data_IF_376930552222
#
_entry.id   IF_376930552222
#
_cell.length_a   1.000
_cell.length_b   1.000
_cell.length_c   1.000
_cell.angle_alpha   90.00
_cell.angle_beta   90.00
_cell.angle_gamma   90.00
#
_symmetry.space_group_name_H-M   'P 1'
#
loop_
_entity.id
_entity.type
_entity.pdbx_description
1 polymer ?
#
# COMPACT_ATOMS: atom_id res chain seq x y z
N UNK A 1 -26.30 -6.87 11.63
CA UNK A 1 -27.02 -7.30 12.24
C UNK A 1 -28.12 -7.81 11.60
N UNK A 2 -28.47 -8.96 11.23
CA UNK A 2 -29.17 -9.74 10.63
C UNK A 2 -30.82 -8.99 11.72
N UNK A 3 -31.36 -8.59 10.81
CA UNK A 3 -33.13 -8.26 11.52
C UNK A 3 -33.68 -9.18 12.30
N UNK A 4 -33.79 -8.85 13.63
CA UNK A 4 -34.54 -9.46 14.00
C UNK A 4 -35.77 -10.02 13.68
N UNK A 5 -36.76 -9.04 12.93
CA UNK A 5 -37.89 -8.82 11.99
C UNK A 5 -37.68 -10.21 11.34
N UNK A 6 -36.35 -10.53 10.52
CA UNK A 6 -36.62 -11.65 9.65
C UNK A 6 -36.68 -12.78 9.80
N UNK A 7 -35.80 -13.19 11.15
CA UNK A 7 -35.94 -14.48 11.95
C UNK A 7 -37.96 -14.55 12.39
N UNK A 8 -38.15 -12.93 12.71
CA UNK A 8 -39.53 -13.43 13.54
C UNK A 8 -40.86 -13.80 12.44
N UNK A 9 -40.04 -12.93 10.96
CA UNK A 9 -41.11 -13.23 9.79
C UNK A 9 -41.28 -14.39 9.50
N UNK A 10 -39.86 -15.02 9.47
CA UNK A 10 -39.64 -16.81 9.31
C UNK A 10 -40.56 -17.60 10.31
N UNK A 11 -40.95 -17.66 11.35
CA UNK A 11 -40.97 -18.13 12.45
C UNK A 11 -42.61 -18.26 12.39
N UNK A 12 -43.04 -16.63 11.66
CA UNK A 12 -44.63 -16.58 11.98
C UNK A 12 -45.03 -17.18 10.60
N UNK A 13 -44.25 -17.22 8.94
CA UNK A 13 -44.81 -18.18 8.05
C UNK A 13 -44.52 -19.88 8.60
N UNK A 14 -44.05 -20.35 9.06
CA UNK A 14 -43.34 -21.18 9.83
C UNK A 14 -44.71 -21.86 10.43
N UNK A 15 -45.06 -21.30 11.60
CA UNK A 15 -45.84 -21.33 12.20
C UNK A 15 -47.49 -21.80 11.41
N UNK A 16 -47.57 -20.69 10.33
CA UNK A 16 -48.94 -20.28 10.12
C UNK A 16 -49.07 -21.59 8.72
N UNK A 17 -47.91 -22.25 8.67
CA UNK A 17 -47.80 -23.41 7.39
C UNK A 17 -47.84 -24.75 8.48
N UNK A 18 -47.55 -24.76 9.74
CA UNK A 18 -48.14 -25.58 10.86
C UNK A 18 -49.19 -25.96 11.13
N UNK A 19 -50.10 -24.18 11.19
CA UNK A 19 -51.69 -24.38 12.01
C UNK A 19 -52.42 -25.10 10.47
N UNK A 20 -52.46 -24.43 9.02
CA UNK A 20 -52.70 -24.29 8.15
C UNK A 20 -52.68 -26.18 7.98
N UNK A 21 -51.76 -26.83 7.62
CA UNK A 21 -51.69 -28.15 7.52
C UNK A 21 -52.44 -28.93 8.68
N UNK A 22 -52.29 -28.79 9.73
CA UNK A 22 -52.57 -29.35 11.01
C UNK A 22 -54.28 -29.20 10.81
N UNK A 23 -55.11 -27.96 10.33
CA UNK A 23 -56.12 -27.70 9.93
C UNK A 23 -56.89 -28.55 9.10
N UNK A 24 -56.20 -28.97 8.20
CA UNK A 24 -55.98 -29.41 6.80
C UNK A 24 -56.33 -30.60 6.74
N UNK A 25 -55.45 -31.66 7.50
CA UNK A 25 -55.14 -33.19 7.85
C UNK A 25 -56.24 -33.12 9.01
N UNK A 26 -56.71 -32.19 10.34
CA UNK A 26 -57.84 -33.08 10.89
C UNK A 26 -59.17 -32.95 10.22
N UNK A 27 -59.28 -31.98 9.25
CA UNK A 27 -60.88 -31.97 8.23
C UNK A 27 -60.73 -33.09 7.76
N UNK A 28 -59.71 -33.41 6.83
CA UNK A 28 -59.65 -34.76 6.44
C UNK A 28 -59.99 -35.93 7.06
N UNK A 29 -59.23 -36.39 8.29
CA UNK A 29 -59.38 -37.68 8.64
C UNK A 29 -60.79 -37.34 9.65
N UNK A 30 -61.35 -36.26 10.30
CA UNK A 30 -62.79 -36.20 10.36
C UNK A 30 -63.91 -36.46 9.93
N UNK A 31 -63.53 -36.73 8.39
CA UNK A 31 -64.39 -36.85 7.29
C UNK A 31 -65.09 -35.44 7.10
N UNK A 32 -65.38 -34.56 8.26
CA UNK A 32 -66.66 -33.31 8.44
C UNK A 32 -66.45 -32.35 6.99
N UNK A 33 -64.92 -32.02 6.49
CA UNK A 33 -64.72 -30.87 6.22
C UNK A 33 -63.60 -31.58 4.99
N UNK A 34 -63.65 -32.67 4.27
CA UNK A 34 -62.76 -33.04 3.05
C UNK A 34 -62.45 -32.40 2.27
N UNK A 35 -63.02 -31.72 1.67
CA UNK A 35 -62.80 -30.59 0.50
C UNK A 35 -61.74 -29.32 0.99
N UNK A 36 -62.14 -28.80 1.67
CA UNK A 36 -61.50 -27.28 2.64
C UNK A 36 -60.34 -28.28 2.81
N UNK A 37 -59.78 -29.48 3.60
CA UNK A 37 -59.16 -29.85 4.41
C UNK A 37 -57.61 -30.16 3.20
N UNK A 38 -58.52 -30.67 1.83
CA UNK A 38 -57.63 -30.39 0.38
C UNK A 38 -57.15 -29.79 0.35
N UNK A 39 -57.95 -28.25 -0.19
CA UNK A 39 -57.60 -27.10 -0.48
C UNK A 39 -56.97 -26.45 0.69
N UNK A 40 -56.59 -26.66 1.86
CA UNK A 40 -55.66 -26.22 3.29
C UNK A 40 -54.30 -26.52 2.94
N UNK A 41 -54.15 -28.27 2.22
CA UNK A 41 -53.20 -28.70 2.02
C UNK A 41 -52.20 -28.01 0.93
N UNK A 42 -53.30 -27.95 -0.27
CA UNK A 42 -52.20 -27.41 -1.35
C UNK A 42 -52.38 -25.79 -1.11
N UNK A 43 -52.66 -24.79 0.06
CA UNK A 43 -52.22 -23.68 0.46
C UNK A 43 -51.18 -24.01 0.99
N UNK A 44 -51.11 -25.23 2.54
CA UNK A 44 -49.59 -25.29 2.73
C UNK A 44 -48.68 -25.51 2.17
N UNK A 45 -48.72 -26.52 0.84
CA UNK A 45 -47.73 -26.76 -0.29
C UNK A 45 -47.03 -25.50 -1.14
N UNK A 46 -48.64 -24.66 -0.99
CA UNK A 46 -47.71 -23.26 -1.64
C UNK A 46 -46.75 -22.50 -0.86
N UNK A 47 -47.51 -22.29 0.24
CA UNK A 47 -46.79 -21.81 1.52
C UNK A 47 -45.49 -22.01 1.25
N UNK A 48 -44.90 -23.21 1.80
CA UNK A 48 -43.82 -23.98 1.53
C UNK A 48 -42.77 -24.01 0.25
N UNK A 49 -43.20 -23.50 -0.59
CA UNK A 49 -42.73 -23.51 -1.50
C UNK A 49 -42.30 -21.86 -2.05
N UNK A 50 -43.07 -20.98 -1.45
CA UNK A 50 -42.80 -19.92 -1.27
C UNK A 50 -42.11 -19.13 -0.44
N UNK A 51 -42.13 -19.76 1.06
CA UNK A 51 -40.68 -19.71 1.92
C UNK A 51 -39.67 -20.23 1.64
N UNK A 52 -39.58 -21.50 0.73
CA UNK A 52 -38.04 -21.72 0.17
C UNK A 52 -37.71 -20.97 -0.87
N UNK A 53 -38.25 -20.57 -1.51
CA UNK A 53 -37.85 -19.36 -2.87
C UNK A 53 -37.71 -18.17 -2.34
N UNK A 54 -38.52 -17.44 -1.08
CA UNK A 54 -37.98 -16.94 -0.71
C UNK A 54 -36.98 -16.52 -0.11
N UNK A 55 -36.73 -17.75 1.16
CA UNK A 55 -34.85 -17.82 1.27
C UNK A 55 -33.81 -17.74 0.93
N UNK A 56 -33.97 -19.07 -0.80
CA UNK A 56 -32.96 -19.47 -1.96
C UNK A 56 -32.90 -17.62 -2.45
N UNK A 57 -34.05 -16.94 -2.54
CA UNK A 57 -33.79 -15.28 -2.88
C UNK A 57 -32.36 -14.70 -2.39
N UNK A 58 -32.73 -14.35 -0.36
CA UNK A 58 -31.85 -14.14 0.37
C UNK A 58 -30.98 -14.73 0.08
N UNK A 59 -30.63 -16.19 0.62
CA UNK A 59 -29.35 -16.52 0.21
C UNK A 59 -28.31 -16.84 -0.96
N UNK A 60 -28.92 -16.70 -2.16
CA UNK A 60 -28.60 -16.01 -3.35
C UNK A 60 -27.46 -14.48 -3.13
N UNK A 61 -28.42 -13.61 -2.51
CA UNK A 61 -28.42 -12.76 -2.18
C UNK A 61 -26.88 -11.99 -0.90
N UNK A 62 -27.44 -13.10 -0.02
CA UNK A 62 -26.12 -13.34 0.79
C UNK A 62 -24.93 -13.92 0.29
N UNK A 63 -25.23 -14.76 -0.51
CA UNK A 63 -23.94 -15.42 -1.42
C UNK A 63 -23.17 -13.91 -2.12
N UNK A 64 -24.07 -13.44 -3.18
CA UNK A 64 -23.45 -12.64 -4.23
C UNK A 64 -22.78 -11.65 -3.29
N UNK A 65 -23.64 -10.88 -1.83
CA UNK A 65 -22.62 -10.04 -1.34
C UNK A 65 -21.58 -10.49 -0.49
N UNK A 66 -21.68 -11.94 0.03
CA UNK A 66 -20.32 -12.80 0.19
C UNK A 66 -18.77 -12.98 -0.77
N UNK A 67 -19.60 -13.38 -1.70
CA UNK A 67 -18.83 -13.60 -3.00
C UNK A 67 -18.31 -11.54 -3.42
N UNK A 68 -18.95 -11.34 -3.20
CA UNK A 68 -18.63 -9.43 -3.88
C UNK A 68 -17.41 -9.15 -2.41
N UNK A 69 -17.46 -10.02 -1.00
CA UNK A 69 -16.41 -10.11 -0.03
C UNK A 69 -15.61 -10.74 -0.16
N UNK A 70 -15.61 -11.57 -0.33
CA UNK A 70 -14.49 -12.94 -1.09
C UNK A 70 -13.81 -12.74 -2.15
N UNK A 71 -14.35 -11.55 -3.09
CA UNK A 71 -13.09 -10.85 -4.13
C UNK A 71 -12.21 -9.52 -3.28
N UNK A 72 -11.95 -10.33 -2.75
CA UNK A 72 -10.60 -9.92 -2.11
C UNK A 72 -9.97 -8.32 -2.39
N UNK A 73 -10.42 -7.51 -3.05
CA UNK A 73 -9.72 -6.05 -2.84
C UNK A 73 -9.99 -5.45 -1.80
N UNK A 74 -8.69 -5.30 -0.98
CA UNK A 74 -8.94 -4.56 0.30
C UNK A 74 -9.45 -3.16 0.51
N UNK A 75 -10.69 -3.24 0.95
CA UNK A 75 -11.88 -1.95 0.68
C UNK A 75 -10.84 -1.31 2.04
N UNK A 76 -10.28 -0.16 1.89
CA UNK A 76 -9.91 0.74 2.44
C UNK A 76 -10.83 1.91 2.88
N UNK A 77 -11.93 1.48 3.38
CA UNK A 77 -12.95 2.24 3.70
C UNK A 77 -12.78 3.14 5.14
N UNK A 78 -12.49 4.13 5.23
CA UNK A 78 -12.29 5.36 6.16
C UNK A 78 -13.38 5.77 6.60
N UNK A 79 -13.75 5.39 8.37
CA UNK A 79 -14.84 5.60 8.90
C UNK A 79 -15.28 7.49 8.74
N UNK A 80 -15.89 7.97 7.63
CA UNK A 80 -16.43 9.29 7.70
C UNK A 80 -17.34 9.74 8.52
N UNK A 81 -17.34 9.13 9.58
CA UNK A 81 -18.20 9.70 11.16
C UNK A 81 -17.33 9.92 12.27
N UNK A 82 -15.73 9.37 12.31
CA UNK A 82 -14.68 9.75 13.19
C UNK A 82 -14.08 10.50 13.01
N UNK A 83 -14.04 11.77 14.10
CA UNK A 83 -12.68 12.77 14.18
C UNK A 83 -13.35 14.14 13.69
N UNK A 84 -12.64 15.16 13.76
CA UNK A 84 -13.13 16.54 13.89
C UNK A 84 -13.38 16.70 12.35
N UNK A 85 -14.47 17.80 11.77
CA UNK A 85 -14.90 18.05 10.38
C UNK A 85 -14.45 18.24 9.36
N UNK A 86 -12.97 18.35 9.51
CA UNK A 86 -11.62 18.79 8.76
C UNK A 86 -11.02 16.93 8.43
N UNK A 87 -11.10 16.20 9.64
CA UNK A 87 -10.83 14.77 9.47
C UNK A 87 -11.67 14.04 8.40
N UNK A 88 -12.64 14.14 8.83
CA UNK A 88 -14.31 13.46 8.31
C UNK A 88 -14.33 13.83 6.34
N UNK A 89 -13.91 15.33 6.14
CA UNK A 89 -13.74 15.55 4.48
C UNK A 89 -12.35 15.36 3.79
N UNK A 90 -11.35 14.35 4.39
CA UNK A 90 -10.19 13.88 4.42
C UNK A 90 -10.69 12.63 4.20
N UNK A 91 -10.98 11.87 5.19
CA UNK A 91 -11.51 10.52 4.86
C UNK A 91 -12.41 10.24 3.91
N UNK A 92 -13.42 10.89 3.37
CA UNK A 92 -14.22 11.51 1.57
C UNK A 92 -13.72 11.49 0.95
N UNK A 93 -12.25 12.30 0.98
CA UNK A 93 -11.11 12.50 0.02
C UNK A 93 -10.70 11.53 -0.86
N UNK A 94 -10.24 10.52 0.90
CA UNK A 94 -9.35 9.71 0.54
C UNK A 94 -10.36 8.55 -0.38
N UNK A 95 -11.32 8.55 0.63
CA UNK A 95 -12.45 7.43 -0.04
C UNK A 95 -12.95 7.60 -1.20
N UNK A 96 -13.03 8.59 -1.75
CA UNK A 96 -13.17 8.86 -3.88
C UNK A 96 -11.71 8.92 -4.17
N UNK A 97 -11.17 9.14 -4.00
CA UNK A 97 -9.70 9.09 -4.90
C UNK A 97 -9.59 7.56 -4.79
N UNK A 98 -9.44 6.63 -4.09
CA UNK A 98 -9.23 5.37 -4.24
C UNK A 98 -10.47 4.54 -5.05
N UNK A 99 -11.83 5.12 -4.62
CA UNK A 99 -12.92 4.83 -5.83
C UNK A 99 -12.65 4.89 -7.34
N UNK A 100 -11.93 6.30 -7.68
CA UNK A 100 -11.68 6.29 -8.89
C UNK A 100 -10.29 5.60 -9.03
N UNK A 101 -9.65 5.36 -8.27
CA UNK A 101 -8.21 4.65 -8.86
C UNK A 101 -8.33 3.06 -9.36
N UNK A 102 -9.50 2.99 -8.34
CA UNK A 102 -9.65 1.24 -8.42
C UNK A 102 -10.57 0.74 -9.61
N UNK A 103 -11.11 2.03 -9.98
CA UNK A 103 -12.32 1.86 -11.12
C UNK A 103 -11.53 2.16 -12.42
N UNK A 104 -10.53 2.89 -12.53
CA UNK A 104 -9.58 2.90 -13.39
C UNK A 104 -8.43 2.01 -14.00
N UNK A 105 -7.71 1.33 -13.00
CA UNK A 105 -7.08 0.66 -12.70
C UNK A 105 -7.82 -1.15 -13.17
N UNK A 106 -8.61 -1.10 -12.40
CA UNK A 106 -9.54 -2.88 -12.96
C UNK A 106 -9.76 -2.60 -14.40
N UNK A 107 -9.73 -1.97 -15.50
CA UNK A 107 -9.70 -1.94 -16.48
C UNK A 107 -8.36 -2.31 -17.34
N UNK A 108 -7.21 -2.06 -16.27
CA UNK A 108 -5.60 -2.25 -17.35
C UNK A 108 -5.24 -3.82 -17.00
N UNK A 109 -5.58 -3.76 -15.98
CA UNK A 109 -4.94 -5.29 -15.39
C UNK A 109 -5.75 -6.63 -15.34
N UNK A 110 -5.96 -7.31 -16.17
CA UNK A 110 -6.95 -8.26 -16.48
C UNK A 110 -6.08 -9.64 -16.42
N UNK A 111 -4.96 -9.15 -16.61
CA UNK A 111 -3.74 -10.89 -16.16
C UNK A 111 -3.26 -10.77 -15.50
N UNK A 112 -2.93 -12.23 -14.79
CA UNK A 112 -2.06 -12.74 -12.90
C UNK A 112 -0.98 -11.88 -13.02
N UNK A 113 0.04 -11.92 -14.23
CA UNK A 113 1.17 -10.63 -14.17
C UNK A 113 0.68 -9.48 -13.63
N UNK A 114 -0.53 -8.72 -13.16
CA UNK A 114 -0.49 -7.55 -12.92
C UNK A 114 -1.23 -7.36 -11.52
N UNK A 115 -1.45 -8.76 -10.76
CA UNK A 115 -2.25 -8.90 -9.78
C UNK A 115 -1.03 -8.14 -8.31
N UNK A 116 0.25 -8.87 -8.42
CA UNK A 116 1.00 -8.56 -7.43
C UNK A 116 1.39 -6.94 -8.08
N UNK A 117 1.08 -6.05 -9.16
CA UNK A 117 1.35 -4.71 -9.16
C UNK A 117 -0.13 -4.24 -8.57
N UNK A 118 -1.05 -4.76 -8.88
CA UNK A 118 -2.01 -4.31 -7.91
C UNK A 118 -2.19 -4.64 -6.56
N UNK A 119 -1.98 -5.13 -5.95
CA UNK A 119 -1.73 -5.74 -4.98
C UNK A 119 -0.64 -4.35 -3.74
N UNK A 120 0.23 -4.49 -4.77
CA UNK A 120 1.62 -3.24 -4.77
C UNK A 120 1.23 -2.32 -4.47
N UNK A 121 0.00 -1.39 -5.21
CA UNK A 121 -0.49 -0.46 -5.06
C UNK A 121 -2.18 -0.21 -4.10
N UNK A 122 -2.36 -1.17 -3.35
CA UNK A 122 -3.29 -1.50 -2.76
C UNK A 122 -2.29 -1.11 -1.56
N UNK A 123 -1.54 -1.57 -1.05
CA UNK A 123 -0.48 -1.56 -0.22
C UNK A 123 -0.07 0.03 0.15
N UNK A 124 0.56 0.57 -1.33
CA UNK A 124 0.86 2.03 -1.49
C UNK A 124 -0.11 3.10 -0.76
N UNK A 125 -1.61 2.69 -1.32
CA UNK A 125 -2.86 3.45 -0.74
C UNK A 125 -2.58 3.78 0.62
N UNK A 126 -2.59 2.29 1.38
CA UNK A 126 -2.84 2.19 2.31
C UNK A 126 -1.95 2.67 3.21
N UNK A 127 -0.32 3.08 2.73
CA UNK A 127 0.68 3.66 3.67
C UNK A 127 0.39 5.16 3.33
N UNK A 128 0.35 5.57 2.01
CA UNK A 128 -0.42 6.96 1.51
C UNK A 128 -1.09 7.23 2.76
N UNK A 129 -2.68 6.97 2.65
CA UNK A 129 -3.29 7.32 3.88
C UNK A 129 -2.83 7.25 4.88
N UNK A 130 -2.07 6.23 5.89
CA UNK A 130 -1.76 6.19 7.10
C UNK A 130 -0.94 6.83 7.17
N UNK A 131 0.41 7.70 6.49
CA UNK A 131 1.32 8.79 6.47
C UNK A 131 0.44 9.83 6.51
N UNK A 132 -0.25 10.68 5.67
CA UNK A 132 -1.03 11.58 5.62
C UNK A 132 -2.31 11.72 7.18
N UNK A 133 -2.27 10.99 7.40
CA UNK A 133 -3.45 11.30 9.01
C UNK A 133 -2.35 10.99 9.66
N UNK A 134 -1.27 10.02 9.83
CA UNK A 134 -0.23 9.85 11.09
C UNK A 134 0.09 11.74 10.92
N UNK A 135 0.39 12.64 10.04
CA UNK A 135 0.97 13.81 9.98
C UNK A 135 -0.45 14.89 10.28
N UNK A 136 -1.46 14.72 9.59
CA UNK A 136 -2.35 15.63 9.74
C UNK A 136 -2.95 15.56 11.45
N UNK A 137 -3.08 14.22 11.74
CA UNK A 137 -4.51 13.96 13.02
C UNK A 137 -3.38 14.88 14.44
N UNK A 138 -2.19 14.78 14.65
CA UNK A 138 -1.09 15.59 15.56
C UNK A 138 -1.13 16.89 15.36
N UNK A 139 -1.41 17.54 14.31
CA UNK A 139 -1.14 19.05 13.61
C UNK A 139 -2.58 19.69 14.21
N UNK A 140 -4.04 18.46 13.93
CA UNK A 140 -5.03 19.06 14.04
C UNK A 140 -5.77 18.89 15.75
N UNK A 141 -4.85 18.03 16.43
CA UNK A 141 -5.09 17.73 17.52
C UNK A 141 -4.25 19.48 18.72
N UNK A 142 -3.36 19.33 18.48
CA UNK A 142 -2.26 20.40 18.97
C UNK A 142 -2.73 21.65 18.78
N UNK A 143 -2.93 21.93 17.44
CA UNK A 143 -3.30 23.29 17.16
C UNK A 143 -4.76 23.18 18.17
N UNK A 144 -5.82 22.82 18.23
CA UNK A 144 -6.88 22.55 18.95
C UNK A 144 -6.90 22.88 20.27
N UNK A 145 -5.66 22.30 21.08
CA UNK A 145 -4.86 22.11 22.69
C UNK A 145 -4.59 23.60 22.62
N UNK A 146 -3.43 23.92 21.81
CA UNK A 146 -2.90 25.39 21.87
C UNK A 146 -3.92 26.49 22.09
N UNK A 147 -4.97 26.53 21.11
CA UNK A 147 -6.52 27.11 20.96
C UNK A 147 -6.88 27.14 21.97
N UNK A 148 -7.07 25.98 22.94
CA UNK A 148 -7.73 26.02 24.30
C UNK A 148 -6.95 27.00 25.39
N UNK A 149 -5.49 26.85 25.19
CA UNK A 149 -4.96 27.31 26.28
C UNK A 149 -5.25 29.52 26.38
N UNK A 150 -5.64 29.89 24.80
CA UNK A 150 -5.87 31.43 24.71
C UNK A 150 -7.22 31.43 24.31
N UNK A 151 -8.30 30.69 24.35
CA UNK A 151 -9.98 31.01 24.02
C UNK A 151 -10.50 30.15 25.01
N UNK A 152 -11.83 30.19 24.89
CA UNK A 152 -12.76 29.77 26.05
C UNK A 152 -13.52 29.38 24.16
N UNK A 153 -15.06 29.22 24.74
CA UNK A 153 -15.99 28.57 23.09
C UNK A 153 -16.53 30.06 23.27
N UNK A 154 -16.37 30.58 24.03
CA UNK A 154 -16.96 32.04 23.96
C UNK A 154 -16.13 33.36 23.98
N UNK A 155 -15.05 33.41 24.59
CA UNK A 155 -14.19 34.70 24.71
C UNK A 155 -12.56 34.24 24.68
N UNK A 156 -11.78 35.39 24.31
CA UNK A 156 -10.34 35.36 24.59
C UNK A 156 -9.99 35.49 26.26
N UNK A 157 -9.18 34.67 26.84
CA UNK A 157 -8.50 34.71 27.97
C UNK A 157 -7.62 35.69 28.04
N UNK A 158 -8.21 36.61 29.20
CA UNK A 158 -7.31 37.84 29.27
C UNK A 158 -5.30 37.63 29.68
N UNK A 159 -4.56 38.71 29.71
CA UNK A 159 -3.18 39.01 29.49
C UNK A 159 -3.13 37.86 31.33
N UNK A 160 -3.48 38.15 31.97
CA UNK A 160 -3.76 37.48 33.28
C UNK A 160 -3.45 36.26 33.56
N UNK A 161 -4.42 35.77 32.80
CA UNK A 161 -4.62 34.43 32.85
C UNK A 161 -3.38 33.57 32.16
N UNK A 162 -2.75 34.27 31.39
CA UNK A 162 -1.91 33.24 30.16
C UNK A 162 -0.57 33.51 31.04
N UNK A 163 -0.66 32.33 31.86
CA UNK A 163 1.04 32.03 32.51
C UNK A 163 2.23 31.73 31.41
N UNK A 164 3.36 31.93 31.98
CA UNK A 164 4.55 31.42 31.27
C UNK A 164 4.82 30.43 30.97
N UNK A 165 3.93 29.58 31.85
CA UNK A 165 4.16 27.73 31.75
C UNK A 165 3.19 27.81 30.54
N UNK A 166 2.34 28.08 30.51
CA UNK A 166 0.92 28.41 28.93
C UNK A 166 1.69 29.03 27.75
N UNK A 167 2.98 29.72 28.18
CA UNK A 167 3.37 30.13 26.84
C UNK A 167 4.81 28.99 26.56
N UNK A 168 5.02 28.33 27.09
CA UNK A 168 6.20 27.40 27.27
C UNK A 168 6.01 25.86 26.70
N UNK A 169 4.36 25.70 26.96
CA UNK A 169 3.86 24.23 26.50
C UNK A 169 3.19 25.04 24.95
N UNK A 170 2.84 26.31 24.66
CA UNK A 170 2.63 26.62 23.23
C UNK A 170 3.64 26.56 22.61
N UNK A 171 4.70 26.97 23.06
CA UNK A 171 5.93 26.88 21.93
C UNK A 171 7.03 25.14 21.88
N UNK A 172 6.41 24.45 22.46
CA UNK A 172 6.36 23.26 22.22
C UNK A 172 5.65 22.41 21.39
N UNK A 173 4.41 22.94 21.25
CA UNK A 173 3.34 22.68 20.49
C UNK A 173 3.33 22.78 19.64
N UNK A 174 3.78 24.05 18.98
CA UNK A 174 3.94 25.02 17.70
C UNK A 174 5.82 24.20 16.74
N UNK A 175 6.81 23.22 17.71
CA UNK A 175 7.55 23.18 17.06
C UNK A 175 7.28 21.84 17.05
N UNK A 176 6.36 21.03 17.69
CA UNK A 176 5.93 19.52 17.67
C UNK A 176 4.88 19.66 15.82
N UNK A 177 4.05 20.63 16.01
CA UNK A 177 3.49 20.85 14.78
C UNK A 177 4.28 21.44 13.64
N UNK A 178 5.34 22.01 13.39
CA UNK A 178 6.44 22.28 12.32
C UNK A 178 7.35 20.96 12.21
N UNK A 179 7.78 20.36 13.04
CA UNK A 179 8.33 18.95 12.42
C UNK A 179 7.21 17.93 11.69
N UNK A 180 5.64 17.61 12.43
CA UNK A 180 5.18 17.09 11.29
C UNK A 180 4.33 17.61 10.13
N UNK A 181 4.67 18.80 9.94
CA UNK A 181 4.15 19.15 8.96
C UNK A 181 5.66 19.56 7.77
N UNK A 182 6.66 19.30 8.16
CA UNK A 182 7.96 19.05 7.84
C UNK A 182 8.49 17.56 7.05
N UNK A 183 7.47 16.24 8.16
CA UNK A 183 7.67 15.21 7.76
C UNK A 183 6.41 15.27 6.73
N UNK A 184 5.81 16.07 6.54
CA UNK A 184 4.36 15.85 5.25
C UNK A 184 5.15 16.25 4.29
N UNK A 185 5.77 17.39 4.15
CA UNK A 185 6.31 17.83 2.99
C UNK A 185 7.24 17.06 2.07
N UNK A 186 8.31 16.19 3.09
CA UNK A 186 9.32 15.10 2.81
C UNK A 186 8.62 14.25 2.21
N UNK A 187 7.36 13.63 2.97
CA UNK A 187 6.52 12.55 2.50
C UNK A 187 6.08 12.67 1.26
N UNK A 188 5.30 13.95 0.99
CA UNK A 188 4.64 14.12 -0.46
C UNK A 188 5.75 14.55 -1.56
N UNK A 189 6.70 14.90 -1.18
CA UNK A 189 8.27 14.77 -2.23
C UNK A 189 8.69 13.66 -3.08
N UNK A 190 8.63 12.60 -1.69
CA UNK A 190 9.25 11.15 -2.11
C UNK A 190 7.98 10.65 -2.94
N UNK A 191 6.74 10.84 -2.62
CA UNK A 191 5.72 10.35 -3.30
C UNK A 191 5.63 11.12 -5.22
N UNK A 192 5.61 12.36 -5.01
CA UNK A 192 6.07 12.76 -6.27
C UNK A 192 6.70 12.19 -7.36
N UNK A 193 7.90 12.12 -7.07
CA UNK A 193 9.04 11.02 -7.48
C UNK A 193 8.57 9.90 -7.62
N UNK A 194 7.96 8.86 -7.27
CA UNK A 194 7.38 8.32 -7.53
C UNK A 194 6.08 7.95 -8.36
N UNK A 195 5.35 8.83 -7.97
CA UNK A 195 4.30 8.83 -9.53
C UNK A 195 4.18 9.59 -10.46
N UNK A 196 5.36 10.91 -10.76
CA UNK A 196 5.64 11.41 -11.89
C UNK A 196 6.79 10.88 -12.45
N UNK A 197 6.90 9.73 -12.42
CA UNK A 197 7.88 8.47 -12.96
C UNK A 197 7.88 9.04 -14.86
N UNK A 198 8.90 9.89 -15.05
CA UNK A 198 8.90 10.38 -16.67
C UNK A 198 8.85 8.84 -17.53
N UNK A 199 8.39 8.63 -18.56
CA UNK A 199 8.51 7.90 -19.34
C UNK A 199 9.99 7.58 -19.86
N UNK A 200 10.83 6.62 -20.13
CA UNK A 200 12.21 6.55 -20.60
C UNK A 200 12.87 7.33 -22.09
N UNK A 201 13.69 7.93 -22.12
CA UNK A 201 14.19 8.68 -23.04
C UNK A 201 15.13 8.20 -23.78
N UNK A 202 15.74 6.69 -24.19
CA UNK A 202 16.80 5.60 -24.17
C UNK A 202 17.38 6.42 -25.48
N UNK A 203 18.21 6.24 -24.53
CA UNK A 203 19.60 6.75 -25.93
C UNK A 203 21.29 5.97 -25.78
N UNK A 204 21.71 5.75 -26.88
CA UNK A 204 23.33 4.85 -25.90
C UNK A 204 24.06 5.91 -25.80
N UNK A 205 24.88 5.42 -24.64
CA UNK A 205 25.78 6.12 -23.76
C UNK A 205 26.15 4.85 -23.22
N UNK A 206 27.60 5.52 -22.59
CA UNK A 206 28.32 4.27 -21.92
C UNK A 206 28.42 4.07 -20.73
N UNK A 207 28.35 3.16 -20.61
CA UNK A 207 27.87 2.54 -18.99
C UNK A 207 29.65 2.82 -18.15
N UNK A 208 30.31 2.58 -18.59
CA UNK A 208 31.87 2.75 -17.92
C UNK A 208 32.01 4.08 -17.23
N UNK A 209 31.42 4.98 -18.29
CA UNK A 209 32.05 6.49 -17.95
C UNK A 209 30.81 7.18 -16.84
N UNK A 210 29.47 6.17 -17.02
CA UNK A 210 28.41 6.24 -15.97
C UNK A 210 29.21 5.89 -14.30
N UNK A 211 29.71 5.13 -14.52
CA UNK A 211 29.93 4.27 -13.24
C UNK A 211 31.65 5.03 -12.91
N UNK A 212 31.98 5.43 -13.46
CA UNK A 212 33.34 6.12 -13.19
C UNK A 212 32.83 7.43 -12.34
N UNK A 213 31.71 8.15 -13.26
CA UNK A 213 31.51 9.68 -12.57
C UNK A 213 30.53 9.13 -11.19
N UNK A 214 29.76 8.42 -11.15
CA UNK A 214 29.35 7.64 -9.69
C UNK A 214 30.66 7.54 -8.59
N UNK A 215 31.41 6.93 -9.31
CA UNK A 215 32.56 6.07 -7.95
C UNK A 215 32.97 7.98 -8.01
N UNK A 216 33.37 8.84 -8.56
CA UNK A 216 33.95 9.89 -8.04
C UNK A 216 33.02 10.83 -7.53
N UNK A 217 31.89 10.80 -7.77
CA UNK A 217 30.96 11.29 -7.05
C UNK A 217 30.73 11.13 -5.45
N UNK A 218 30.88 9.72 -4.95
CA UNK A 218 30.61 9.40 -3.79
C UNK A 218 31.76 8.82 -3.24
N UNK A 219 33.23 9.02 -4.20
CA UNK A 219 34.13 8.93 -2.92
C UNK A 219 34.59 9.48 -2.02
N UNK A 220 34.38 10.88 -1.30
CA UNK A 220 34.27 11.39 -0.17
C UNK A 220 33.35 10.91 0.70
N UNK A 221 32.41 10.62 0.26
CA UNK A 221 31.33 9.49 1.14
C UNK A 221 32.23 8.26 1.71
N UNK A 222 32.04 7.20 0.72
CA UNK A 222 32.89 6.09 1.17
C UNK A 222 34.39 6.13 1.64
N UNK A 223 35.25 7.35 1.44
CA UNK A 223 36.56 7.92 2.34
C UNK A 223 36.18 8.00 3.95
N UNK A 224 35.14 9.13 4.04
CA UNK A 224 34.48 9.07 5.36
C UNK A 224 34.20 8.13 6.14
N UNK A 225 33.16 7.24 5.58
CA UNK A 225 32.68 6.11 6.22
C UNK A 225 33.81 4.85 6.39
N UNK A 226 35.16 4.88 5.56
CA UNK A 226 36.46 3.93 5.62
C UNK A 226 35.85 2.58 4.47
N UNK A 227 34.64 2.84 3.72
CA UNK A 227 34.71 1.94 2.79
C UNK A 227 35.21 1.90 1.96
N UNK A 228 35.83 0.34 1.46
CA UNK A 228 36.86 0.12 0.31
C UNK A 228 35.49 0.05 -0.97
N UNK A 229 36.18 0.74 -2.17
CA UNK A 229 35.24 0.62 -3.56
C UNK A 229 36.11 -0.27 -4.35
N UNK A 230 35.52 -1.10 -4.93
CA UNK A 230 35.96 -2.08 -6.32
C UNK A 230 35.15 -2.07 -7.45
N UNK A 231 35.43 -1.89 -8.69
CA UNK A 231 34.81 -1.69 -10.09
C UNK A 231 35.15 -3.03 -11.10
N UNK A 232 34.58 -3.58 -10.85
CA UNK A 232 35.08 -4.99 -12.00
C UNK A 232 34.83 -5.26 -13.47
N UNK A 233 35.53 -4.82 -14.57
CA UNK A 233 34.68 -4.42 -15.75
C UNK A 233 35.28 -5.69 -16.44
N UNK A 234 34.32 -6.31 -16.88
CA UNK A 234 35.08 -7.95 -17.62
C UNK A 234 34.97 -7.40 -19.38
N UNK A 235 34.49 -5.96 -19.45
CA UNK A 235 34.97 -5.85 -20.92
C UNK A 235 35.12 -4.39 -21.07
N UNK A 236 36.45 -3.61 -22.03
CA UNK A 236 37.04 -2.70 -21.74
C UNK A 236 35.74 -1.53 -22.38
N UNK A 237 34.92 -1.44 -23.28
CA UNK A 237 33.60 -0.53 -23.20
C UNK A 237 32.30 -1.22 -23.61
N UNK A 238 31.29 -0.83 -22.41
CA UNK A 238 30.23 -1.00 -22.89
C UNK A 238 28.95 0.22 -23.09
N UNK A 239 28.07 -0.42 -23.84
CA UNK A 239 27.29 0.90 -24.75
C UNK A 239 26.00 0.55 -24.28
N UNK A 240 25.01 1.11 -23.83
CA UNK A 240 23.61 0.88 -23.18
C UNK A 240 23.04 1.63 -23.91
N UNK A 241 21.53 1.19 -24.33
CA UNK A 241 20.27 1.56 -25.00
C UNK A 241 19.80 2.00 -23.84
N UNK A 242 19.38 3.15 -23.13
CA UNK A 242 18.63 3.40 -21.87
C UNK A 242 18.61 4.89 -21.40
N UNK A 243 17.67 5.36 -20.65
CA UNK A 243 17.74 6.48 -20.16
C UNK A 243 19.04 6.69 -18.87
N UNK A 244 19.83 7.51 -19.37
CA UNK A 244 20.96 7.62 -18.48
C UNK A 244 20.94 8.27 -17.66
N UNK A 245 19.60 9.43 -16.86
CA UNK A 245 19.59 10.08 -15.93
C UNK A 245 18.93 9.12 -14.99
N UNK A 246 17.86 8.16 -15.68
CA UNK A 246 17.20 6.97 -14.51
C UNK A 246 18.14 6.29 -14.45
N UNK A 247 18.65 5.41 -15.13
CA UNK A 247 19.42 4.44 -14.74
C UNK A 247 20.34 4.98 -13.63
N UNK A 248 21.38 6.40 -13.54
CA UNK A 248 21.81 6.75 -12.68
C UNK A 248 21.33 6.99 -11.28
N UNK A 249 19.75 7.12 -11.72
CA UNK A 249 18.90 7.28 -10.37
C UNK A 249 19.12 6.17 -9.88
N UNK A 250 18.68 4.85 -10.28
CA UNK A 250 18.84 3.66 -9.90
C UNK A 250 20.02 3.21 -8.86
N UNK A 251 21.49 3.20 -9.51
CA UNK A 251 22.56 2.91 -9.43
C UNK A 251 23.01 3.93 -8.17
N UNK A 252 22.76 5.35 -8.14
CA UNK A 252 22.86 6.47 -7.06
C UNK A 252 22.13 5.29 -5.61
N UNK A 253 20.76 5.21 -5.61
CA UNK A 253 19.96 4.52 -4.67
C UNK A 253 20.68 3.45 -4.38
N UNK A 254 21.26 2.40 -4.98
CA UNK A 254 21.94 1.06 -4.48
C UNK A 254 23.03 1.19 -3.78
N UNK A 255 23.66 2.41 -4.59
CA UNK A 255 24.83 2.49 -3.68
C UNK A 255 24.51 3.28 -2.39
N UNK A 256 23.75 4.49 -2.14
CA UNK A 256 23.09 4.84 -0.96
C UNK A 256 23.01 4.04 -0.33
N UNK A 257 22.16 2.90 -0.46
CA UNK A 257 21.46 1.52 0.20
C UNK A 257 23.11 1.00 0.90
N UNK A 258 23.76 0.32 -0.08
CA UNK A 258 24.77 0.00 0.09
C UNK A 258 25.72 0.69 1.45
N UNK A 259 25.97 1.82 1.53
CA UNK A 259 26.82 2.77 2.41
C UNK A 259 26.15 2.61 3.62
N UNK A 260 25.01 3.00 3.14
CA UNK A 260 24.26 3.15 4.67
C UNK A 260 24.06 1.65 5.32
N UNK A 261 24.18 0.92 4.84
CA UNK A 261 24.27 -0.94 5.57
C UNK A 261 25.32 -0.90 5.96
N UNK A 262 26.26 -0.41 5.16
CA UNK A 262 27.86 -0.39 5.99
C UNK A 262 28.14 0.68 7.05
N UNK A 263 27.10 1.57 7.31
CA UNK A 263 27.17 2.41 8.85
C UNK A 263 28.09 1.12 10.00
N UNK A 264 29.09 1.89 10.19
CA UNK A 264 29.51 1.39 11.63
C UNK A 264 30.11 0.02 11.70
N UNK A 265 30.51 -0.61 10.25
CA UNK A 265 30.88 -1.68 9.67
C UNK A 265 32.33 -2.35 9.64
N UNK A 266 33.35 -2.54 10.56
CA UNK A 266 34.53 -2.71 10.06
C UNK A 266 34.91 -3.46 8.74
N UNK A 267 35.70 -2.37 7.82
CA UNK A 267 36.23 -3.11 6.66
C UNK A 267 34.82 -3.43 5.57
N UNK A 268 34.35 -2.25 5.77
CA UNK A 268 33.02 -2.42 4.94
C UNK A 268 33.76 -1.73 2.94
N UNK A 269 33.11 -3.07 2.62
CA UNK A 269 33.62 -3.13 0.78
C UNK A 269 32.19 -2.97 -0.05
N UNK A 270 32.28 -2.38 -0.81
CA UNK A 270 30.76 -2.34 -1.99
C UNK A 270 32.16 -2.33 -3.29
N UNK A 271 31.25 -3.69 -3.73
CA UNK A 271 31.92 -4.09 -5.28
C UNK A 271 30.49 -3.60 -6.52
N UNK A 272 31.06 -3.43 -7.57
CA UNK A 272 30.39 -3.06 -8.91
C UNK A 272 31.16 -4.05 -9.77
N UNK A 273 30.05 -5.22 -10.44
CA UNK A 273 30.59 -5.66 -11.73
C UNK A 273 29.19 -6.04 -12.66
N UNK A 274 30.29 -5.70 -13.62
CA UNK A 274 29.69 -5.70 -14.90
C UNK A 274 29.91 -6.62 -15.60
N UNK A 275 28.84 -7.16 -16.33
CA UNK A 275 28.79 -8.46 -17.23
C UNK A 275 27.68 -8.14 -18.82
N UNK A 276 28.49 -8.05 -20.07
CA UNK A 276 27.76 -7.88 -20.74
C UNK A 276 27.41 -9.55 -21.78
N UNK A 277 26.38 -10.17 -21.41
CA UNK A 277 26.18 -11.04 -22.44
C UNK A 277 25.40 -11.14 -23.42
N UNK A 278 25.23 -12.09 -24.46
CA UNK A 278 24.85 -11.70 -26.00
C UNK A 278 23.58 -10.88 -25.62
N UNK A 279 22.70 -11.14 -25.43
CA UNK A 279 21.11 -10.30 -24.90
C UNK A 279 20.47 -9.92 -23.72
N UNK A 280 21.85 -9.45 -22.80
CA UNK A 280 21.41 -9.18 -21.60
C UNK A 280 22.83 -8.00 -21.10
N UNK A 281 22.90 -7.22 -20.46
CA UNK A 281 23.15 -7.03 -19.43
C UNK A 281 23.14 -6.87 -18.22
N UNK A 282 24.03 -7.05 -17.55
CA UNK A 282 23.90 -7.39 -16.27
C UNK A 282 25.02 -6.44 -14.87
N UNK A 283 24.22 -5.76 -13.98
CA UNK A 283 24.87 -5.24 -13.20
C UNK A 283 24.50 -5.31 -12.27
N UNK A 284 25.88 -6.02 -11.52
CA UNK A 284 25.83 -6.30 -9.62
C UNK A 284 26.14 -5.19 -8.80
N UNK A 285 25.58 -4.78 -7.84
CA UNK A 285 25.92 -3.89 -6.41
C UNK A 285 26.28 -4.99 -5.77
N UNK A 286 27.35 -5.30 -5.01
CA UNK A 286 27.41 -5.93 -3.64
C UNK A 286 28.13 -5.34 -2.52
N UNK A 287 27.40 -5.65 -1.26
CA UNK A 287 28.00 -5.17 -0.33
C UNK A 287 28.54 -6.00 0.81
N UNK A 288 29.33 -5.90 1.63
CA UNK A 288 29.90 -6.92 2.44
C UNK A 288 29.05 -6.97 3.67
N UNK A 289 27.32 -6.23 3.31
CA UNK A 289 27.03 -5.95 4.96
C UNK A 289 26.09 -6.84 5.93
N UNK A 290 25.45 -6.06 7.02
CA UNK A 290 24.66 -7.68 7.86
C UNK A 290 23.12 -8.42 7.55
N UNK A 291 23.63 -8.18 5.78
CA UNK A 291 22.23 -8.44 5.42
C UNK A 291 20.90 -8.72 5.31
N UNK A 292 20.37 -8.83 4.16
CA UNK A 292 18.69 -8.84 4.21
C UNK A 292 18.08 -10.31 5.13
N UNK A 293 16.78 -10.49 6.03
CA UNK A 293 16.62 -11.49 6.58
C UNK A 293 15.20 -11.76 5.62
N UNK A 294 15.38 -12.50 5.35
CA UNK A 294 14.95 -13.78 4.26
C UNK A 294 13.24 -13.49 4.20
N UNK A 295 12.64 -13.22 5.11
CA UNK A 295 11.37 -12.83 5.04
C UNK A 295 11.12 -11.62 5.12
N UNK A 296 11.88 -10.73 4.89
CA UNK A 296 11.89 -9.24 4.30
C UNK A 296 11.94 -9.13 2.50
N UNK A 297 12.78 -9.96 2.09
CA UNK A 297 13.52 -9.82 0.81
C UNK A 297 12.49 -9.21 -0.20
N UNK A 298 11.19 -9.59 -0.28
CA UNK A 298 9.87 -9.42 -0.96
C UNK A 298 9.54 -8.00 -0.70
N UNK A 299 9.30 -7.91 0.18
CA UNK A 299 8.81 -6.39 0.77
C UNK A 299 9.73 -5.41 1.09
N UNK A 300 11.29 -5.59 1.08
CA UNK A 300 12.30 -4.50 0.25
C UNK A 300 11.45 -3.43 -0.68
N UNK A 301 10.93 -4.03 -1.63
CA UNK A 301 10.37 -2.98 -3.22
C UNK A 301 9.21 -3.06 -2.69
N UNK A 302 8.87 -3.02 -1.68
CA UNK A 302 7.20 -2.37 -1.36
C UNK A 302 7.87 -1.02 -1.43
N UNK A 303 6.83 0.08 -2.03
CA UNK A 303 7.58 1.46 -1.67
C UNK A 303 6.72 1.98 -0.55
N UNK A 304 7.65 2.59 0.27
CA UNK A 304 7.67 2.93 1.76
C UNK A 304 8.01 2.10 2.96
N UNK A 305 8.48 0.79 2.25
CA UNK A 305 8.85 -0.39 3.33
C UNK A 305 10.41 0.58 2.88
N UNK A 306 10.58 0.40 4.58
CA UNK A 306 11.83 1.01 5.16
C UNK A 306 11.80 0.23 6.92
N UNK A 307 13.09 -0.21 7.13
CA UNK A 307 14.07 -0.47 8.23
C UNK A 307 14.29 0.66 8.78
N UNK A 308 14.79 1.91 8.38
CA UNK A 308 15.65 2.52 8.41
C UNK A 308 14.59 4.22 9.12
N UNK A 309 15.38 4.85 10.39
CA UNK A 309 14.88 6.16 11.24
C UNK A 309 14.28 7.10 10.02
N UNK A 310 15.37 7.05 9.11
CA UNK A 310 15.36 8.22 8.54
C UNK A 310 15.29 7.89 6.46
N UNK A 311 15.09 7.00 6.78
CA UNK A 311 14.40 6.20 5.32
C UNK A 311 13.15 6.40 4.46
N UNK A 312 12.88 7.16 3.38
CA UNK A 312 11.75 7.00 2.82
C UNK A 312 11.11 5.72 2.14
N UNK A 313 11.78 5.17 2.09
CA UNK A 313 11.59 3.82 1.64
C UNK A 313 11.04 3.54 0.40
N UNK A 314 11.51 4.63 -0.41
CA UNK A 314 10.49 4.87 -2.23
C UNK A 314 11.98 4.56 -3.02
N UNK A 315 13.22 4.30 -2.03
CA UNK A 315 14.55 3.97 -3.54
C UNK A 315 14.30 2.82 -4.34
N UNK A 316 14.52 1.64 -2.90
CA UNK A 316 14.65 0.54 -4.18
C UNK A 316 13.24 0.48 -5.21
N UNK A 317 11.94 0.77 -4.87
CA UNK A 317 11.20 0.63 -5.31
C UNK A 317 10.67 1.69 -6.72
N UNK A 318 11.70 2.57 -6.43
CA UNK A 318 11.48 3.58 -8.04
C UNK A 318 12.49 2.95 -8.48
N UNK A 319 13.44 2.37 -8.06
CA UNK A 319 14.66 1.69 -9.04
C UNK A 319 14.32 0.33 -9.83
N UNK A 320 13.53 -0.38 -8.77
CA UNK A 320 13.07 -1.57 -9.48
C UNK A 320 11.70 -1.03 -10.79
N UNK A 321 11.05 -0.42 -10.28
CA UNK A 321 10.07 0.23 -11.83
C UNK A 321 10.88 1.02 -12.89
N UNK A 322 11.93 1.64 -12.82
CA UNK A 322 12.61 2.31 -13.24
C UNK A 322 13.35 1.04 -14.24
N UNK A 323 13.58 0.37 -13.68
CA UNK A 323 14.38 -0.94 -14.00
C UNK A 323 13.33 -1.47 -15.01
N UNK A 324 12.16 -1.68 -14.82
CA UNK A 324 11.10 -2.21 -15.57
C UNK A 324 10.55 -1.66 -16.86
N UNK A 325 10.35 -0.17 -16.69
CA UNK A 325 10.54 0.44 -17.60
C UNK A 325 11.66 -0.05 -18.77
N UNK A 326 12.80 -0.05 -18.65
CA UNK A 326 13.66 -0.64 -19.33
C UNK A 326 13.38 -1.86 -19.96
N UNK A 327 12.31 -2.37 -19.71
CA UNK A 327 12.42 -4.05 -19.64
C UNK A 327 13.54 -4.89 -19.37
N UNK A 328 13.52 -4.71 -18.19
CA UNK A 328 14.19 -5.23 -17.06
C UNK A 328 14.37 -6.02 -16.44
N UNK A 329 14.68 -6.34 -15.27
CA UNK A 329 14.25 -6.87 -14.23
C UNK A 329 15.39 -6.62 -13.15
N UNK A 330 15.12 -6.43 -11.46
CA UNK A 330 16.04 -5.56 -10.37
C UNK A 330 15.59 -6.89 -9.23
N UNK A 331 16.96 -7.30 -8.74
CA UNK A 331 16.51 -8.61 -8.09
C UNK A 331 17.73 -8.57 -7.17
N UNK A 332 17.21 -9.11 -6.20
CA UNK A 332 18.36 -8.93 -4.66
C UNK A 332 18.65 -10.45 -4.17
N UNK A 333 19.77 -10.86 -3.97
CA UNK A 333 20.25 -12.56 -3.28
C UNK A 333 21.47 -11.37 -2.23
N UNK A 334 20.62 -12.03 -0.82
CA UNK A 334 21.55 -11.76 -0.07
C UNK A 334 21.75 -12.47 1.37
N UNK A 335 22.84 -12.80 1.79
CA UNK A 335 22.95 -13.72 3.32
C UNK A 335 23.05 -13.06 4.25
N UNK A 336 22.48 -13.14 5.35
CA UNK A 336 22.62 -12.71 6.53
C UNK A 336 23.97 -12.68 7.46
N UNK A 337 24.78 -11.78 7.59
CA UNK A 337 25.82 -11.79 7.68
C UNK A 337 27.23 -11.92 6.45
N UNK A 338 27.02 -11.93 5.82
CA UNK A 338 27.65 -12.37 5.07
C UNK A 338 27.96 -11.10 3.34
N UNK A 339 26.81 -11.01 2.86
CA UNK A 339 26.85 -10.11 1.29
C UNK A 339 25.03 -10.14 0.81
N UNK A 340 25.38 -8.35 0.49
CA UNK A 340 24.11 -8.41 -0.18
C UNK A 340 23.98 -8.31 -1.61
N UNK A 341 23.47 -8.48 -2.43
CA UNK A 341 23.94 -8.52 -4.07
C UNK A 341 22.29 -7.94 -4.74
N UNK A 342 22.67 -6.74 -5.11
CA UNK A 342 21.49 -6.18 -5.71
C UNK A 342 21.74 -6.50 -7.32
N UNK A 343 21.18 -7.12 -8.27
CA UNK A 343 20.96 -7.28 -9.65
C UNK A 343 20.34 -6.70 -10.54
N UNK A 344 20.93 -5.78 -11.07
CA UNK A 344 20.21 -5.12 -12.16
C UNK A 344 20.36 -5.78 -13.71
N UNK A 345 19.77 -6.68 -14.01
CA UNK A 345 19.53 -7.19 -15.62
C UNK A 345 18.87 -6.18 -16.64
N UNK A 346 18.91 -5.69 -17.97
CA UNK A 346 18.87 -5.27 -18.61
C UNK A 346 18.86 -5.87 -20.39
N UNK A 347 17.73 -5.97 -21.32
CA UNK A 347 18.05 -6.09 -22.51
C UNK A 347 19.34 -5.40 -22.98
N UNK A 348 19.85 -5.95 -23.51
CA UNK A 348 21.24 -5.44 -24.41
C UNK A 348 20.97 -4.45 -25.70
N UNK A 349 19.34 -5.10 -26.53
CA UNK A 349 18.59 -3.82 -27.75
C UNK A 349 17.56 -3.72 -27.07
N UNK A 350 16.65 -2.75 -27.04
CA UNK A 350 15.64 -1.82 -27.13
C UNK A 350 14.60 -3.64 -27.54
N UNK A 351 13.35 -3.38 -26.68
CA UNK A 351 12.40 -4.27 -27.22
C UNK A 351 11.98 -3.28 -28.25
N UNK A 352 12.10 -3.38 -29.77
CA UNK A 352 11.27 -2.79 -31.01
C UNK A 352 9.37 -2.80 -30.88
#
# INVERSE_FOLDING_TARGET
MFSIRLYIRILLQVVAIVVVAGLGAAGIVTGRAVILGIVALFIAAWMISYLVYYLNVYNRRIQLFLDAIEDNESMLYFPENIGSREQRRLHAAFNRIHKLMTENKRKEFDRELHRKEYESWDRLMRVLTHEIMNSIAPIVSLSGTLLSYFRTKESVKSSEEITDTTIRKTVRGLDTIKSQGESLIHFTESYRQFAHLKKPEPKPFSLIRLLQNLQTLHQPDMQRQQIRFSLDLFQPEITVYADEEQLSQVLINLLKNAMQALEGQEDGHIRIQVKQQKNELEIRVTDNGPGIPSDLQDDIFVPFFTTKATGSGIGLSLSRQIVRMHGGELSVVSQPYAETCFTIALPAKPRG
#
